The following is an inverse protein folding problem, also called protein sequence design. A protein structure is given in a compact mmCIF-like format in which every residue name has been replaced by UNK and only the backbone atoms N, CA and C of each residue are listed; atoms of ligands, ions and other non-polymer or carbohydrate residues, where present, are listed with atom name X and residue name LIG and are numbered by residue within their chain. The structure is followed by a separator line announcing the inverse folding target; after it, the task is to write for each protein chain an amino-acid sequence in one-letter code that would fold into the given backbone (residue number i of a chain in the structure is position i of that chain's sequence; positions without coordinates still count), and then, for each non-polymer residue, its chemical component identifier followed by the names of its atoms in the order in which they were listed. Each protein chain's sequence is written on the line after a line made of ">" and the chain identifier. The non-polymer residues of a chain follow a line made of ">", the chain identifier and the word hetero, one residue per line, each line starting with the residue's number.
data_IF_217417115690
#
_entry.id   IF_217417115690
#
_cell.length_a   1.000
_cell.length_b   1.000
_cell.length_c   1.000
_cell.angle_alpha   90.00
_cell.angle_beta   90.00
_cell.angle_gamma   90.00
#
_symmetry.space_group_name_H-M   'P 1'
#
loop_
_entity.id
_entity.type
_entity.pdbx_description
1 polymer ?
#
# COMPACT_ATOMS: atom_id res chain seq x y z
N UNK A 1 5.58 -9.53 6.35
CA UNK A 1 6.18 -10.14 5.21
C UNK A 1 5.52 -10.04 4.56
N UNK A 2 6.37 -9.55 3.07
CA UNK A 2 5.38 -8.60 2.04
C UNK A 2 6.08 -9.65 0.63
N UNK A 3 5.02 -10.25 0.00
CA UNK A 3 5.57 -11.34 -1.17
C UNK A 3 5.97 -10.64 -2.13
N UNK A 4 7.32 -11.19 -2.94
CA UNK A 4 7.38 -10.16 -4.27
C UNK A 4 6.54 -10.62 -5.26
N UNK A 5 6.56 -10.16 -6.67
CA UNK A 5 6.15 -10.45 -7.64
C UNK A 5 6.56 -12.15 -7.98
N UNK A 6 8.03 -12.12 -7.74
CA UNK A 6 8.85 -13.30 -8.47
C UNK A 6 8.39 -14.72 -7.76
N UNK A 7 8.19 -14.14 -6.28
CA UNK A 7 7.65 -15.07 -5.22
C UNK A 7 6.19 -15.58 -5.25
N UNK A 8 5.70 -14.88 -5.29
CA UNK A 8 4.27 -15.11 -6.00
C UNK A 8 3.88 -15.73 -7.11
N UNK A 9 4.65 -15.61 -8.31
CA UNK A 9 4.90 -16.70 -9.70
C UNK A 9 5.27 -17.77 -9.38
N UNK A 10 6.68 -17.70 -8.49
CA UNK A 10 7.23 -19.05 -8.12
C UNK A 10 5.90 -20.21 -7.82
N UNK A 11 5.49 -19.63 -6.53
CA UNK A 11 4.30 -20.35 -5.39
C UNK A 11 3.59 -20.42 -6.45
N UNK A 12 2.77 -19.76 -7.36
CA UNK A 12 1.86 -20.29 -8.18
C UNK A 12 2.25 -21.06 -9.32
N UNK A 13 3.60 -20.85 -9.92
CA UNK A 13 4.11 -21.97 -10.79
C UNK A 13 4.13 -23.07 -10.40
N UNK A 14 4.30 -23.35 -9.34
CA UNK A 14 4.34 -24.82 -8.21
C UNK A 14 3.51 -25.38 -7.92
N UNK A 15 2.61 -24.82 -7.81
CA UNK A 15 1.06 -25.03 -7.60
C UNK A 15 0.57 -25.47 -8.52
N UNK A 16 0.75 -24.99 -9.87
CA UNK A 16 -0.09 -25.16 -11.03
C UNK A 16 1.02 -26.48 -12.00
N UNK A 17 2.15 -26.73 -11.52
CA UNK A 17 3.18 -27.32 -11.97
C UNK A 17 3.59 -26.65 -13.46
N UNK A 18 3.66 -25.83 -13.46
CA UNK A 18 4.28 -25.16 -14.90
C UNK A 18 4.74 -23.98 -15.08
N UNK A 19 5.87 -23.77 -15.75
CA UNK A 19 7.23 -22.54 -16.08
C UNK A 19 6.15 -21.29 -16.12
N UNK A 20 6.14 -20.30 -15.39
CA UNK A 20 5.81 -18.94 -15.62
C UNK A 20 6.86 -18.04 -15.98
N UNK A 21 7.12 -17.17 -16.90
CA UNK A 21 8.03 -16.51 -17.05
C UNK A 21 7.57 -15.12 -18.32
N UNK A 22 8.11 -14.23 -18.82
CA UNK A 22 7.76 -13.20 -19.54
C UNK A 22 7.71 -13.59 -21.14
N UNK A 23 7.91 -14.86 -21.48
CA UNK A 23 7.76 -15.62 -22.38
C UNK A 23 6.98 -16.66 -22.67
N UNK A 24 6.43 -17.21 -21.32
CA UNK A 24 5.25 -18.30 -21.31
C UNK A 24 4.36 -17.31 -22.22
N UNK A 25 3.37 -18.68 -23.08
CA UNK A 25 2.63 -18.15 -23.43
C UNK A 25 1.33 -18.22 -22.84
N UNK A 26 0.73 -19.63 -22.34
CA UNK A 26 0.27 -19.69 -21.13
C UNK A 26 0.80 -20.87 -20.00
N UNK A 27 0.22 -20.07 -18.88
CA UNK A 27 -0.20 -19.21 -18.08
C UNK A 27 1.09 -18.09 -18.24
N UNK A 28 0.60 -17.00 -19.40
CA UNK A 28 1.64 -16.07 -19.50
C UNK A 28 1.84 -15.07 -17.75
N UNK A 29 3.12 -14.46 -17.89
CA UNK A 29 3.06 -13.57 -16.66
C UNK A 29 2.20 -12.21 -16.34
N UNK A 30 1.51 -11.23 -17.38
CA UNK A 30 0.63 -10.84 -17.87
C UNK A 30 -0.22 -11.07 -17.43
N UNK A 31 -1.00 -12.21 -17.69
CA UNK A 31 -2.22 -13.03 -16.99
C UNK A 31 -2.09 -13.53 -15.84
N UNK A 32 -1.20 -13.29 -14.85
CA UNK A 32 -0.79 -14.32 -13.58
C UNK A 32 -0.84 -12.52 -12.78
N UNK A 33 -0.09 -11.32 -13.17
CA UNK A 33 -0.21 -10.51 -12.32
C UNK A 33 -1.92 -9.30 -12.77
N UNK A 34 -2.45 -9.82 -13.63
CA UNK A 34 -3.78 -9.33 -13.88
C UNK A 34 -4.76 -10.00 -13.15
N UNK A 35 -4.79 -11.19 -12.96
CA UNK A 35 -5.55 -12.06 -11.48
C UNK A 35 -5.04 -11.46 -10.33
N UNK A 36 -3.37 -11.55 -10.16
CA UNK A 36 -3.17 -11.10 -8.73
C UNK A 36 -4.01 -10.11 -8.34
N UNK A 37 -3.72 -8.55 -9.14
CA UNK A 37 -4.10 -7.52 -9.00
C UNK A 37 -6.28 -7.33 -8.83
N UNK A 38 -6.74 -7.99 -9.50
CA UNK A 38 -7.98 -8.44 -9.36
C UNK A 38 -8.34 -9.08 -7.85
N UNK A 39 -7.70 -10.20 -7.47
CA UNK A 39 -7.79 -10.56 -6.40
C UNK A 39 -7.41 -9.84 -5.39
N UNK A 40 -6.21 -8.60 -4.98
CA UNK A 40 -5.92 -8.41 -3.99
C UNK A 40 -6.94 -6.92 -3.95
N UNK A 41 -7.29 -6.79 -4.89
CA UNK A 41 -8.48 -5.52 -5.23
C UNK A 41 -9.99 -5.89 -4.53
N UNK A 42 -9.65 -7.31 -4.70
CA UNK A 42 -11.66 -7.63 -4.31
C UNK A 42 -11.02 -7.84 -2.97
N UNK A 43 -9.84 -8.08 -2.22
CA UNK A 43 -9.54 -8.70 -0.45
C UNK A 43 -9.96 -7.21 -0.15
N UNK A 44 -8.79 -6.05 -0.85
CA UNK A 44 -9.23 -4.57 0.18
C UNK A 44 -10.83 -4.43 -0.04
N UNK A 45 -11.55 -4.21 -1.15
CA UNK A 45 -13.01 -4.00 -1.26
C UNK A 45 -13.68 -4.17 -0.14
N UNK A 46 -13.47 -6.38 -0.02
CA UNK A 46 -14.33 -6.72 1.48
C UNK A 46 -13.50 -5.88 2.69
N UNK A 47 -12.57 -5.84 2.61
CA UNK A 47 -11.98 -5.12 3.87
C UNK A 47 -12.39 -3.85 4.44
N UNK A 48 -12.83 -3.03 2.79
CA UNK A 48 -13.38 -1.75 2.98
C UNK A 48 -14.86 -1.92 3.53
N UNK A 49 -15.64 -2.71 3.16
CA UNK A 49 -16.89 -3.11 3.17
C UNK A 49 -17.38 -2.96 4.97
N UNK A 50 -16.03 -4.37 5.10
CA UNK A 50 -16.26 -4.79 6.73
C UNK A 50 -15.50 -3.98 8.10
N UNK A 51 -14.59 -2.99 7.39
CA UNK A 51 -14.54 -1.78 8.33
C UNK A 51 -12.97 -2.73 8.90
N UNK A 52 -12.47 -3.31 8.33
CA UNK A 52 -11.36 -4.12 8.53
C UNK A 52 -10.09 -3.05 9.31
N UNK A 53 -9.67 -3.18 10.14
CA UNK A 53 -8.52 -2.65 10.48
C UNK A 53 -6.90 -3.23 9.60
N UNK A 54 -7.28 -4.23 9.18
CA UNK A 54 -6.65 -5.12 8.66
C UNK A 54 -5.67 -4.29 7.17
N UNK A 55 -6.43 -3.87 6.52
CA UNK A 55 -6.37 -2.97 5.38
C UNK A 55 -6.43 -1.35 5.85
N UNK A 56 -6.19 -1.20 7.11
CA UNK A 56 -6.41 0.36 7.41
C UNK A 56 -4.97 0.76 8.04
N UNK A 57 -4.72 2.38 7.66
CA UNK A 57 -3.50 2.86 7.74
C UNK A 57 -3.89 4.77 8.25
N UNK A 58 -3.14 5.48 8.64
CA UNK A 58 -3.37 6.34 9.02
C UNK A 58 -2.58 7.51 8.39
N UNK A 59 -2.93 8.51 7.59
CA UNK A 59 -2.22 9.85 7.11
C UNK A 59 -2.09 10.75 8.03
N UNK A 60 -1.23 11.36 8.26
CA UNK A 60 -1.09 12.88 8.54
C UNK A 60 -0.73 13.84 8.01
N UNK A 61 -1.42 14.93 7.70
CA UNK A 61 -1.60 16.40 6.92
C UNK A 61 -1.32 17.64 8.40
N UNK A 62 -0.35 17.79 7.45
CA UNK A 62 -0.14 19.21 8.16
C UNK A 62 -0.70 20.33 7.70
N UNK A 63 -1.54 21.25 7.85
CA UNK A 63 -2.16 22.39 7.82
C UNK A 63 -1.79 23.24 7.64
N UNK A 64 -2.22 24.56 6.60
CA UNK A 64 -1.78 25.69 6.15
C UNK A 64 -2.74 26.67 6.28
N UNK A 65 -2.47 27.75 7.81
CA UNK A 65 -3.47 28.75 7.70
C UNK A 65 -4.04 29.53 6.17
N UNK A 66 -5.05 29.45 6.32
CA UNK A 66 -5.82 29.73 5.00
C UNK A 66 -6.11 28.75 3.90
N UNK A 67 -5.59 27.47 4.14
CA UNK A 67 -5.57 27.00 3.19
C UNK A 67 -7.06 25.40 3.34
N UNK A 68 -7.57 25.37 2.63
CA UNK A 68 -8.63 24.10 2.94
C UNK A 68 -8.33 23.22 2.26
N UNK A 69 -7.90 23.30 1.04
CA UNK A 69 -7.67 21.71 0.45
C UNK A 69 -6.27 21.12 0.29
N UNK A 70 -6.29 19.72 0.30
CA UNK A 70 -5.14 18.92 0.40
C UNK A 70 -5.04 17.68 -0.29
N UNK A 71 -4.38 17.96 -1.09
CA UNK A 71 -4.27 16.39 -2.20
C UNK A 71 -3.91 14.85 -1.74
N UNK A 72 -2.87 15.03 -0.07
CA UNK A 72 -2.77 13.77 0.08
C UNK A 72 -3.41 12.56 0.36
N UNK A 73 -4.65 12.72 -0.19
CA UNK A 73 -5.64 11.42 -0.20
C UNK A 73 -5.46 10.57 -1.80
N UNK A 74 -5.66 12.02 -2.73
CA UNK A 74 -5.76 11.86 -4.32
C UNK A 74 -5.45 10.70 -5.03
N UNK A 75 -4.16 10.02 -4.75
CA UNK A 75 -4.15 8.66 -5.53
C UNK A 75 -4.23 7.60 -4.19
N UNK A 76 -4.26 7.97 -3.19
CA UNK A 76 -3.85 6.65 -2.31
C UNK A 76 -5.53 6.38 -1.56
N UNK A 77 -6.47 6.65 -1.27
CA UNK A 77 -7.97 6.64 -0.72
C UNK A 77 -9.00 6.12 -1.20
N UNK A 78 -9.14 4.98 -1.17
CA UNK A 78 -10.42 4.10 -0.93
C UNK A 78 -11.62 4.57 -0.07
N UNK A 79 -11.32 4.55 1.18
CA UNK A 79 -12.83 5.30 1.60
C UNK A 79 -11.89 5.67 3.03
N UNK A 80 -12.85 6.75 3.57
CA UNK A 80 -12.31 7.12 5.19
C UNK A 80 -12.81 6.91 6.18
N UNK A 81 -12.22 6.66 7.38
CA UNK A 81 -12.74 6.39 8.59
C UNK A 81 -13.91 7.85 9.20
N UNK A 82 -15.17 7.46 9.89
CA UNK A 82 -15.99 8.85 10.29
C UNK A 82 -15.30 9.72 11.46
N UNK A 83 -13.71 9.53 11.52
CA UNK A 83 -13.32 10.22 12.73
C UNK A 83 -12.08 10.32 11.93
N UNK A 84 -11.39 11.80 12.75
CA UNK A 84 -9.97 11.26 12.84
C UNK A 84 -9.32 12.27 14.25
N UNK A 85 -8.14 12.72 13.91
CA UNK A 85 -7.75 13.67 15.39
C UNK A 85 -6.38 14.21 14.85
N UNK A 86 -6.52 16.24 15.64
CA UNK A 86 -5.63 16.71 15.63
C UNK A 86 -5.00 16.79 17.16
N UNK A 87 -3.59 16.27 16.77
CA UNK A 87 -2.72 16.51 17.82
C UNK A 87 -2.03 17.97 18.48
N UNK A 88 -2.19 18.16 19.65
CA UNK A 88 -1.50 19.67 19.96
C UNK A 88 -0.60 19.30 20.66
N UNK A 89 -0.06 20.27 21.94
CA UNK A 89 1.32 19.94 22.24
C UNK A 89 0.93 19.43 23.64
N UNK A 90 -0.55 19.43 24.03
CA UNK A 90 -0.56 18.89 25.26
C UNK A 90 -1.98 18.06 25.27
N UNK A 91 -2.97 18.03 24.12
CA UNK A 91 -3.90 17.51 24.15
C UNK A 91 -4.59 16.81 22.51
N UNK A 92 -5.27 16.44 22.96
CA UNK A 92 -6.26 15.98 21.74
C UNK A 92 -7.47 15.87 21.28
N UNK A 93 -7.71 16.75 20.40
CA UNK A 93 -8.97 17.07 19.54
C UNK A 93 -9.47 16.20 18.77
N UNK A 94 -11.13 15.26 18.89
CA UNK A 94 -11.88 14.76 17.65
C UNK A 94 -12.20 16.20 16.03
N UNK A 95 -11.99 15.35 15.24
CA UNK A 95 -12.23 15.94 14.01
C UNK A 95 -13.54 14.77 13.52
N UNK A 96 -14.77 15.23 12.98
CA UNK A 96 -15.40 14.29 11.91
C UNK A 96 -15.54 14.24 10.85
N UNK A 97 -15.70 13.28 9.73
CA UNK A 97 -16.26 13.34 8.90
C UNK A 97 -17.23 13.47 8.62
N UNK A 98 -17.91 14.80 7.70
CA UNK A 98 -19.08 15.32 7.34
C UNK A 98 -19.33 14.92 5.49
N UNK A 99 -20.35 15.02 4.82
CA UNK A 99 -20.71 14.95 3.93
C UNK A 99 -20.50 16.44 3.01
N UNK A 100 -19.80 16.00 1.95
CA UNK A 100 -19.51 17.59 0.87
C UNK A 100 -21.04 18.77 0.97
N UNK A 101 -21.70 17.99 1.22
CA UNK A 101 -23.05 18.62 1.42
C UNK A 101 -23.35 19.55 2.87
N UNK A 102 -23.09 18.67 4.00
CA UNK A 102 -22.99 19.18 5.48
C UNK A 102 -21.88 20.63 5.23
N UNK A 103 -21.36 20.73 4.59
CA UNK A 103 -19.94 21.26 5.20
C UNK A 103 -20.99 23.12 5.13
N UNK A 104 -21.75 22.73 4.17
CA UNK A 104 -22.31 24.49 3.81
C UNK A 104 -22.70 25.21 4.90
N UNK A 105 -23.39 23.97 6.08
CA UNK A 105 -23.43 24.54 7.81
C UNK A 105 -22.65 25.09 8.36
N UNK A 106 -21.37 24.95 8.07
CA UNK A 106 -20.02 25.04 8.55
C UNK A 106 -19.38 26.42 8.71
N UNK A 107 -19.98 27.20 7.54
CA UNK A 107 -19.98 28.37 7.30
C UNK A 107 -18.85 29.45 6.49
N UNK A 108 -18.58 28.67 5.46
CA UNK A 108 -17.50 29.34 4.73
C UNK A 108 -18.08 31.06 4.72
N UNK A 109 -17.97 31.96 6.20
CA UNK A 109 -18.19 33.13 6.28
C UNK A 109 -16.72 34.09 5.80
N UNK A 110 -16.54 34.28 4.86
CA UNK A 110 -15.24 34.70 4.70
C UNK A 110 -14.46 35.73 5.47
N UNK A 111 -13.15 35.01 5.55
CA UNK A 111 -12.35 35.47 7.14
C UNK A 111 -12.26 34.82 8.51
N UNK A 112 -13.25 34.08 8.64
CA UNK A 112 -13.36 33.69 10.53
C UNK A 112 -12.14 32.01 9.57
N UNK A 113 -11.24 32.37 10.31
CA UNK A 113 -10.02 30.93 10.13
C UNK A 113 -9.65 30.63 11.64
N UNK A 114 -10.52 29.36 11.92
CA UNK A 114 -10.21 28.60 12.92
C UNK A 114 -9.66 27.19 12.81
N UNK A 115 -9.35 26.62 14.34
CA UNK A 115 -9.42 25.00 14.10
C UNK A 115 -10.00 24.22 13.57
N UNK A 116 -9.95 23.38 12.64
CA UNK A 116 -10.63 22.81 12.19
C UNK A 116 -11.44 21.31 13.09
N UNK A 117 -12.99 21.16 12.57
CA UNK A 117 -13.57 20.62 13.60
C UNK A 117 -14.32 19.42 12.67
N UNK A 118 -14.47 19.78 11.28
CA UNK A 118 -14.73 18.47 10.80
C UNK A 118 -14.04 18.43 9.40
N UNK A 119 -13.97 17.78 8.57
CA UNK A 119 -13.45 17.55 7.03
C UNK A 119 -14.41 16.24 6.45
N UNK A 120 -14.03 16.59 5.04
CA UNK A 120 -15.04 15.98 3.99
C UNK A 120 -13.78 15.69 2.94
N UNK A 121 -14.26 14.93 2.07
CA UNK A 121 -13.67 14.21 0.78
C UNK A 121 -14.01 14.84 0.01
N UNK A 122 -13.63 16.09 -1.11
CA UNK A 122 -14.66 16.16 -2.31
C UNK A 122 -14.38 14.94 -3.37
N UNK A 123 -14.87 15.50 -4.38
CA UNK A 123 -15.25 14.81 -5.99
C UNK A 123 -14.02 14.55 -6.62
N UNK A 124 -12.59 14.78 -5.95
CA UNK A 124 -11.03 14.40 -6.59
C UNK A 124 -10.87 14.15 -5.21
N UNK A 125 -10.98 13.16 -4.49
CA UNK A 125 -10.12 12.64 -3.20
C UNK A 125 -9.43 13.48 -2.74
N UNK A 126 -9.60 14.72 -2.11
CA UNK A 126 -8.94 15.94 -2.07
C UNK A 126 -9.46 16.38 -0.31
N UNK A 127 -8.53 16.00 0.91
CA UNK A 127 -9.62 16.62 2.01
C UNK A 127 -9.52 17.99 1.91
N UNK A 128 -11.19 18.33 2.77
CA UNK A 128 -11.01 19.46 3.00
C UNK A 128 -11.23 19.89 4.69
N UNK A 129 -10.98 20.85 5.07
CA UNK A 129 -11.09 20.80 6.08
C UNK A 129 -12.30 22.37 6.92
N UNK A 130 -12.67 21.85 7.66
CA UNK A 130 -14.22 22.43 7.60
C UNK A 130 -14.04 22.86 9.63
N UNK A 131 -13.98 24.32 10.02
CA UNK A 131 -13.38 25.36 9.28
C UNK A 131 -12.05 25.51 8.10
N UNK A 132 -11.76 26.46 7.99
CA UNK A 132 -11.10 26.53 7.40
C UNK A 132 -9.81 26.84 8.27
N UNK A 133 -8.47 25.81 8.19
CA UNK A 133 -7.50 26.50 9.00
C UNK A 133 -6.87 27.80 9.33
N UNK A 134 -6.80 28.17 10.62
CA UNK A 134 -6.22 29.42 11.42
C UNK A 134 -4.52 28.92 11.75
N UNK A 135 -4.23 27.72 11.68
CA UNK A 135 -2.94 27.68 11.70
C UNK A 135 -2.56 26.64 11.32
N UNK A 136 -0.84 25.99 11.18
CA UNK A 136 -0.59 24.21 11.37
C UNK A 136 -0.84 23.56 12.40
N UNK A 137 -1.84 22.50 12.16
CA UNK A 137 -1.96 21.50 12.87
C UNK A 137 -1.30 20.07 12.25
N UNK A 138 -1.53 19.21 12.82
CA UNK A 138 -1.12 17.81 12.98
C UNK A 138 -2.59 16.75 13.24
N UNK A 139 -2.66 16.84 11.92
CA UNK A 139 -3.91 15.90 11.51
C UNK A 139 -4.18 14.68 11.15
N UNK A 140 -4.43 13.91 11.57
CA UNK A 140 -4.08 12.37 11.87
C UNK A 140 -6.05 11.63 11.52
N UNK A 141 -5.68 11.21 10.32
CA UNK A 141 -7.13 10.42 9.40
C UNK A 141 -6.94 9.78 8.99
N UNK A 142 -6.94 8.27 9.54
CA UNK A 142 -7.06 7.31 9.69
C UNK A 142 -8.48 6.43 8.01
N UNK A 143 -7.22 5.78 6.88
CA UNK A 143 -8.45 5.81 6.02
C UNK A 143 -7.91 4.22 5.81
N UNK A 144 -8.79 3.50 4.73
CA UNK A 144 -8.57 2.01 3.63
C UNK A 144 -7.75 2.32 2.48
N UNK A 145 -6.85 2.25 2.24
CA UNK A 145 -5.68 2.53 1.39
C UNK A 145 -6.06 1.76 0.09
N UNK A 146 -5.94 2.43 -1.21
CA UNK A 146 -6.00 1.74 -2.49
C UNK A 146 -4.70 0.80 -2.56
N UNK A 147 -4.87 -0.06 -3.15
CA UNK A 147 -4.25 -1.18 -2.96
C UNK A 147 -3.35 -0.88 -4.68
N UNK A 148 -1.92 -0.66 -4.72
CA UNK A 148 -1.32 -0.19 -6.00
C UNK A 148 -1.26 -1.74 -6.86
N UNK A 149 -1.74 -1.27 -7.92
CA UNK A 149 -1.79 -2.23 -9.46
C UNK A 149 -0.09 -2.26 -9.03
N UNK A 150 -0.02 -4.25 -9.46
CA UNK A 150 1.24 -4.98 -9.83
C UNK A 150 1.21 -4.83 -11.06
N UNK A 151 2.17 -4.01 -11.81
CA UNK A 151 2.50 -3.84 -12.93
C UNK A 151 3.79 -5.00 -13.21
N UNK A 152 4.43 -5.73 -14.23
CA UNK A 152 6.01 -6.21 -14.23
C UNK A 152 6.82 -5.41 -14.06
N UNK A 153 6.53 -4.52 -13.37
CA UNK A 153 7.67 -3.06 -13.19
C UNK A 153 8.81 -3.73 -12.46
N UNK A 154 9.38 -3.72 -13.47
CA UNK A 154 11.61 -4.24 -13.41
C UNK A 154 11.80 -2.78 -13.43
N UNK A 155 13.31 -2.42 -12.72
CA UNK A 155 13.75 -1.15 -12.70
C UNK A 155 15.17 -1.70 -13.10
N UNK A 156 16.08 -0.91 -13.79
CA UNK A 156 17.47 -1.30 -13.71
C UNK A 156 18.15 -0.87 -12.88
N UNK A 157 19.43 -1.20 -12.17
CA UNK A 157 20.39 -0.70 -11.48
C UNK A 157 21.12 0.18 -12.01
N UNK A 158 21.11 1.21 -12.49
CA UNK A 158 22.12 1.97 -13.14
C UNK A 158 23.69 2.13 -12.64
N UNK A 159 23.51 2.35 -11.05
CA UNK A 159 25.09 1.78 -9.94
C UNK A 159 24.77 1.88 -8.84
N UNK A 160 25.66 1.18 -8.11
CA UNK A 160 25.89 1.09 -6.63
C UNK A 160 27.11 1.39 -6.11
N UNK A 161 27.07 2.08 -5.14
CA UNK A 161 27.85 2.76 -4.47
C UNK A 161 28.96 1.54 -3.01
N UNK A 162 29.82 1.82 -3.18
CA UNK A 162 30.48 1.10 -2.25
C UNK A 162 30.63 2.11 -0.72
N UNK A 163 29.52 2.29 -0.12
CA UNK A 163 29.35 3.04 1.35
C UNK A 163 28.57 2.48 2.03
N UNK A 164 28.46 3.03 3.33
CA UNK A 164 27.55 2.77 4.44
C UNK A 164 26.48 4.10 4.85
N UNK A 165 24.77 3.74 4.09
CA UNK A 165 24.51 2.64 3.51
C UNK A 165 24.83 3.10 2.17
N UNK A 166 24.37 1.89 1.38
CA UNK A 166 24.99 1.73 -0.15
C UNK A 166 23.65 2.32 -0.62
N UNK A 167 24.03 3.30 -1.74
CA UNK A 167 23.28 4.18 -2.59
C UNK A 167 23.10 3.12 -3.86
N UNK A 168 22.37 3.21 -4.19
CA UNK A 168 21.75 2.90 -5.36
C UNK A 168 20.64 3.33 -6.76
N UNK A 169 21.26 3.38 -7.69
CA UNK A 169 21.05 4.27 -9.08
C UNK A 169 19.80 4.17 -9.33
N UNK A 170 19.10 4.51 -10.10
CA UNK A 170 17.60 3.90 -11.18
C UNK A 170 17.44 5.09 -11.60
N UNK A 171 17.58 4.94 -12.86
CA UNK A 171 17.37 6.16 -14.01
C UNK A 171 16.14 6.66 -13.80
N UNK A 172 14.96 5.98 -12.96
CA UNK A 172 13.52 7.05 -12.50
C UNK A 172 13.14 6.00 -12.25
N UNK A 173 13.15 6.46 -10.75
CA UNK A 173 12.04 5.35 -9.69
C UNK A 173 11.35 6.10 -9.02
N UNK A 174 10.05 4.94 -8.58
CA UNK A 174 8.50 5.72 -7.97
C UNK A 174 8.96 5.58 -6.42
N UNK A 175 9.96 4.49 -5.78
CA UNK A 175 10.15 4.13 -4.89
C UNK A 175 10.54 5.43 -3.55
N UNK A 176 10.13 5.15 -2.18
CA UNK A 176 9.91 6.18 -1.01
C UNK A 176 10.56 5.85 0.42
N UNK A 177 10.96 6.36 1.00
CA UNK A 177 11.22 6.05 2.56
C UNK A 177 10.50 4.89 2.73
N UNK A 178 11.09 3.86 3.59
CA UNK A 178 10.36 2.64 3.86
C UNK A 178 9.55 1.75 2.75
N UNK A 179 9.51 2.02 1.65
CA UNK A 179 9.72 0.80 0.75
C UNK A 179 11.01 -0.30 0.53
N UNK A 180 10.54 -1.19 0.32
CA UNK A 180 10.56 -2.54 0.11
C UNK A 180 11.40 -2.84 -1.26
N UNK A 181 12.29 -3.08 -1.31
CA UNK A 181 12.84 -3.84 -2.70
C UNK A 181 13.46 -5.02 -2.62
N UNK A 182 13.29 -5.81 -3.45
CA UNK A 182 14.57 -6.86 -4.35
C UNK A 182 15.39 -6.64 -5.37
N UNK A 183 16.12 -7.33 -4.98
CA UNK A 183 17.47 -6.85 -5.80
C UNK A 183 18.29 -8.39 -6.66
N UNK A 184 18.35 -8.61 -7.86
CA UNK A 184 19.22 -9.76 -8.40
C UNK A 184 19.87 -9.36 -9.61
N UNK A 185 20.21 -10.06 -9.96
CA UNK A 185 21.23 -9.92 -11.63
C UNK A 185 22.22 -9.18 -11.46
N UNK A 186 22.72 -8.12 -10.67
CA UNK A 186 23.39 -7.47 -10.80
C UNK A 186 24.69 -8.36 -10.92
N UNK A 187 25.84 -7.39 -11.95
CA UNK A 187 27.39 -7.78 -12.22
C UNK A 187 28.24 -6.71 -11.15
N UNK A 188 29.11 -7.74 -11.36
CA UNK A 188 30.52 -7.02 -10.36
C UNK A 188 29.86 -6.55 -8.77
N UNK A 189 28.88 -6.36 -8.25
CA UNK A 189 28.71 -6.07 -6.68
C UNK A 189 27.49 -7.62 -6.42
N UNK A 190 28.47 -8.02 -6.90
CA UNK A 190 26.81 -9.69 -6.48
C UNK A 190 26.57 -10.04 -5.20
N UNK A 191 26.96 -9.26 -4.20
CA UNK A 191 26.65 -9.66 -3.13
C UNK A 191 25.22 -8.87 -2.70
N UNK A 192 24.53 -8.23 -3.45
CA UNK A 192 23.24 -7.43 -3.73
C UNK A 192 22.44 -8.43 -4.24
N UNK A 193 22.67 -9.59 -4.99
CA UNK A 193 21.86 -10.45 -5.60
C UNK A 193 20.98 -11.20 -4.59
N UNK A 194 19.65 -11.49 -4.78
CA UNK A 194 19.34 -13.03 -4.05
C UNK A 194 18.21 -11.79 -2.48
N UNK A 195 18.32 -10.40 -2.28
CA UNK A 195 18.38 -10.16 -0.71
C UNK A 195 17.34 -9.29 -1.19
N UNK A 196 17.02 -8.79 -0.17
CA UNK A 196 15.87 -7.74 0.53
C UNK A 196 16.38 -6.72 0.89
N UNK A 197 15.83 -5.12 0.69
CA UNK A 197 16.20 -3.85 0.79
C UNK A 197 15.42 -3.37 1.31
N UNK A 198 14.74 -2.31 2.78
CA UNK A 198 14.30 -1.51 2.80
C UNK A 198 15.01 -0.13 2.50
N UNK A 199 13.83 0.74 1.64
CA UNK A 199 14.95 1.83 1.37
C UNK A 199 14.89 3.36 1.91
N UNK A 200 15.43 4.07 1.89
CA UNK A 200 15.59 4.94 1.83
C UNK A 200 15.26 6.50 0.59
N UNK A 201 14.12 7.15 0.42
CA UNK A 201 14.37 7.95 -0.57
C UNK A 201 15.25 9.30 -0.74
N UNK A 202 16.25 9.28 -1.81
CA UNK A 202 17.63 9.79 -1.61
C UNK A 202 17.28 11.06 -3.11
N UNK A 203 16.57 10.52 -4.20
CA UNK A 203 15.95 11.69 -4.97
C UNK A 203 15.29 10.70 -6.51
N UNK A 204 14.66 11.15 -7.67
CA UNK A 204 13.84 10.71 -8.38
C UNK A 204 14.61 9.56 -9.19
N UNK A 205 16.26 9.77 -8.93
CA UNK A 205 16.70 8.92 -9.62
C UNK A 205 17.52 7.87 -8.63
N UNK A 206 17.71 7.88 -7.53
CA UNK A 206 18.78 6.97 -6.25
C UNK A 206 17.88 7.23 -5.41
N UNK A 207 18.10 6.05 -4.33
CA UNK A 207 17.70 5.79 -3.11
C UNK A 207 18.67 5.25 -2.33
N UNK A 208 18.83 4.55 -0.83
CA UNK A 208 20.03 4.28 0.09
C UNK A 208 19.12 2.73 0.48
N UNK A 209 20.16 1.83 0.36
CA UNK A 209 19.84 0.58 0.87
C UNK A 209 19.58 0.95 2.46
N UNK A 210 18.82 1.02 3.27
CA UNK A 210 18.75 0.40 4.70
C UNK A 210 19.69 -0.44 5.32
N UNK A 211 20.29 0.09 6.60
CA UNK A 211 21.56 -0.91 6.86
C UNK A 211 22.03 -2.15 5.97
N UNK A 212 22.46 -1.40 5.15
CA UNK A 212 23.13 -2.23 4.27
C UNK A 212 24.82 -1.20 4.12
N UNK A 213 26.19 -1.79 4.72
CA UNK A 213 26.98 -1.37 4.46
C UNK A 213 28.06 -2.08 3.20
N UNK A 214 28.16 -1.84 1.93
CA UNK A 214 28.95 -2.08 1.03
C UNK A 214 29.68 -2.00 0.96
N UNK A 215 30.56 -1.23 1.96
CA UNK A 215 32.06 -0.77 1.84
C UNK A 215 32.83 -2.09 1.55
N UNK A 216 32.51 -3.38 1.79
CA UNK A 216 33.74 -4.28 1.90
C UNK A 216 33.44 -5.14 0.89
N UNK A 217 32.33 -4.39 -0.48
CA UNK A 217 31.64 -5.56 -1.32
C UNK A 217 32.05 -5.20 -2.75
N UNK A 218 32.34 -6.49 -3.55
CA UNK A 218 32.35 -5.70 -4.96
C UNK A 218 32.21 -4.87 -5.49
N UNK A 219 32.76 -4.58 -6.60
CA UNK A 219 32.80 -3.03 -7.45
C UNK A 219 31.36 -3.19 -8.45
N UNK A 220 30.42 -2.39 -8.18
CA UNK A 220 29.54 -2.73 -9.47
C UNK A 220 29.95 -2.62 -10.84
N UNK A 221 29.67 -3.20 -11.81
CA UNK A 221 30.01 -3.00 -13.35
C UNK A 221 28.78 -3.12 -13.81
N UNK A 222 27.69 -3.40 -13.90
CA UNK A 222 26.86 -3.52 -14.77
C UNK A 222 25.61 -4.09 -14.40
N UNK A 223 24.30 -3.82 -15.08
CA UNK A 223 23.10 -5.00 -14.87
C UNK A 223 22.92 -4.66 -13.39
N UNK A 224 21.64 -5.79 -12.94
CA UNK A 224 20.85 -5.33 -12.07
C UNK A 224 19.52 -5.09 -12.08
N UNK A 225 18.77 -5.80 -11.66
CA UNK A 225 17.07 -5.96 -11.63
C UNK A 225 16.62 -5.42 -10.41
N UNK A 226 15.78 -4.25 -10.20
CA UNK A 226 15.29 -4.06 -8.83
C UNK A 226 13.38 -4.51 -9.12
N UNK A 227 12.99 -5.01 -8.25
CA UNK A 227 11.52 -5.88 -7.70
C UNK A 227 11.12 -4.86 -7.07
N UNK A 228 10.32 -3.87 -7.12
CA UNK A 228 9.08 -2.99 -6.47
C UNK A 228 8.24 -4.70 -5.61
N UNK A 229 9.04 -4.24 -3.93
CA UNK A 229 7.73 -5.40 -3.16
C UNK A 229 6.18 -4.64 -3.34
N UNK A 230 5.15 -5.50 -3.28
CA UNK A 230 3.86 -4.90 -2.89
C UNK A 230 3.73 -4.78 -1.87
N UNK A 231 3.16 -3.47 -1.32
CA UNK A 231 3.21 -3.43 0.25
C UNK A 231 1.71 -4.38 0.60
N UNK A 232 1.13 -5.70 0.75
CA UNK A 232 0.10 -6.31 0.95
C UNK A 232 0.25 -6.92 1.93
N UNK A 233 0.38 -7.15 3.25
CA UNK A 233 -0.27 -8.18 4.40
C UNK A 233 0.20 -9.94 4.32
N UNK A 234 1.14 -9.96 4.61
CA UNK A 234 1.53 -11.35 4.62
C UNK A 234 0.14 -12.27 5.10
N UNK A 235 -0.76 -12.21 6.15
CA UNK A 235 -1.94 -12.77 6.35
C UNK A 235 -2.69 -13.16 5.56
N UNK A 236 -2.70 -12.74 4.11
CA UNK A 236 -3.14 -12.71 3.08
C UNK A 236 -2.98 -13.41 1.79
N UNK A 237 -1.73 -13.63 1.90
CA UNK A 237 -0.63 -14.25 0.85
C UNK A 237 -1.31 -15.72 0.35
N UNK A 238 -1.81 -16.60 1.48
CA UNK A 238 -1.79 -17.63 0.83
C UNK A 238 -2.71 -17.87 0.15
N UNK A 239 -3.82 -17.11 0.67
CA UNK A 239 -4.98 -16.84 -0.27
C UNK A 239 -5.21 -16.07 -1.23
N UNK A 240 -4.48 -15.60 -1.31
CA UNK A 240 -4.07 -14.60 -3.04
C UNK A 240 -3.45 -15.21 -3.82
N UNK A 241 -2.41 -16.24 -3.12
CA UNK A 241 -2.02 -17.02 -3.95
C UNK A 241 -2.89 -18.56 -4.68
N UNK A 242 -3.41 -19.27 -3.87
CA UNK A 242 -4.24 -20.01 -3.72
C UNK A 242 -5.51 -19.89 -4.89
N UNK A 243 -6.10 -18.69 -4.42
CA UNK A 243 -7.03 -18.14 -5.84
C UNK A 243 -6.66 -17.68 -7.04
N UNK A 244 -5.22 -16.95 -7.26
CA UNK A 244 -4.44 -16.97 -8.63
C UNK A 244 -4.87 -18.42 -9.17
N UNK A 245 -4.27 -19.56 -8.65
CA UNK A 245 -4.02 -20.47 -9.20
C UNK A 245 -5.04 -21.33 -9.40
N UNK A 246 -6.41 -21.12 -8.59
CA UNK A 246 -7.77 -21.65 -9.72
C UNK A 246 -7.75 -20.75 -10.76
N UNK A 247 -7.77 -19.80 -10.54
CA UNK A 247 -8.17 -18.60 -11.95
C UNK A 247 -6.97 -18.98 -12.94
N UNK A 248 -6.21 -19.30 -12.57
CA UNK A 248 -4.91 -20.08 -13.90
C UNK A 248 -5.36 -21.51 -13.80
N UNK A 249 -5.85 -22.11 -13.63
CA UNK A 249 -6.27 -23.45 -13.76
C UNK A 249 -7.43 -23.44 -14.31
N UNK A 250 -8.18 -22.61 -14.59
CA UNK A 250 -9.91 -22.39 -15.11
C UNK A 250 -9.34 -22.17 -16.74
N UNK A 251 -10.24 -22.10 -17.52
CA UNK A 251 -9.40 -22.11 -19.00
C UNK A 251 -10.48 -20.76 -19.46
N UNK A 252 -12.00 -20.82 -18.86
CA UNK A 252 -12.90 -20.01 -19.00
C UNK A 252 -13.55 -19.05 -18.12
N UNK A 253 -12.31 -17.75 -18.83
CA UNK A 253 -11.96 -16.40 -17.66
C UNK A 253 -13.28 -15.40 -18.16
N UNK A 254 -14.74 -15.98 -18.69
CA UNK A 254 -15.42 -15.30 -19.06
C UNK A 254 -17.17 -15.81 -18.06
N UNK A 255 -16.96 -16.80 -17.40
CA UNK A 255 -17.96 -17.76 -16.67
C UNK A 255 -18.54 -16.90 -16.07
N UNK A 256 -19.64 -16.30 -15.66
CA UNK A 256 -20.19 -15.31 -14.47
C UNK A 256 -20.32 -16.24 -13.86
N UNK A 257 -20.58 -17.23 -13.41
CA UNK A 257 -21.34 -18.17 -12.39
C UNK A 257 -20.18 -18.57 -11.71
N UNK A 258 -18.77 -18.76 -12.70
CA UNK A 258 -17.58 -19.14 -11.64
C UNK A 258 -17.19 -17.69 -11.33
N UNK A 259 -16.82 -16.78 -11.53
CA UNK A 259 -16.49 -15.39 -10.95
C UNK A 259 -17.25 -14.93 -10.01
N UNK A 260 -18.67 -15.34 -9.47
CA UNK A 260 -19.48 -15.00 -8.74
C UNK A 260 -19.13 -15.86 -7.55
N UNK A 261 -18.45 -17.39 -7.75
CA UNK A 261 -18.20 -18.43 -7.16
C UNK A 261 -17.03 -17.95 -6.34
N UNK A 262 -15.70 -17.64 -7.08
CA UNK A 262 -14.33 -17.02 -6.53
C UNK A 262 -14.51 -15.94 -5.57
N UNK A 263 -15.74 -14.72 -5.64
CA UNK A 263 -15.70 -13.79 -4.70
C UNK A 263 -16.37 -14.28 -3.49
N UNK A 264 -17.50 -14.99 -4.32
CA UNK A 264 -17.79 -15.79 -2.18
C UNK A 264 -17.02 -16.95 -1.59
N UNK A 265 -15.91 -17.70 -2.40
CA UNK A 265 -15.11 -18.01 -1.60
C UNK A 265 -13.94 -17.09 -0.95
N UNK A 266 -13.60 -16.15 -1.94
CA UNK A 266 -12.64 -14.65 -1.16
C UNK A 266 -13.33 -14.51 -0.24
N UNK A 267 -14.92 -14.47 0.08
CA UNK A 267 -14.90 -13.51 1.33
C UNK A 267 -15.50 -14.60 2.42
N UNK A 268 -15.42 -16.17 1.94
CA UNK A 268 -15.48 -16.67 3.13
C UNK A 268 -14.11 -17.12 3.35
N UNK A 269 -13.26 -16.76 3.47
CA UNK A 269 -11.59 -17.03 3.38
C UNK A 269 -11.34 -15.99 4.47
N UNK A 270 -11.17 -14.69 4.00
CA UNK A 270 -10.88 -13.06 4.24
C UNK A 270 -11.67 -12.74 5.40
N UNK A 271 -13.18 -13.50 5.73
CA UNK A 271 -14.10 -12.63 6.59
C UNK A 271 -13.71 -13.37 8.39
N UNK A 272 -12.72 -14.72 8.27
CA UNK A 272 -12.64 -15.04 9.84
C UNK A 272 -11.34 -14.64 10.00
N UNK A 273 -10.71 -13.82 9.13
CA UNK A 273 -9.25 -13.46 9.33
C UNK A 273 -9.97 -11.99 9.75
N UNK A 274 -10.35 -11.44 9.16
CA UNK A 274 -11.00 -10.20 9.73
C UNK A 274 -12.07 -10.20 11.07
N UNK A 275 -12.88 -11.23 11.24
CA UNK A 275 -13.16 -11.10 12.74
C UNK A 275 -12.41 -11.68 13.74
N UNK A 276 -11.05 -12.47 13.35
CA UNK A 276 -10.38 -12.97 14.63
C UNK A 276 -9.22 -12.13 14.94
N UNK A 277 -8.64 -10.49 14.08
CA UNK A 277 -8.65 -9.34 14.48
C UNK A 277 -9.35 -8.33 15.45
N UNK A 278 -10.81 -8.27 15.05
CA UNK A 278 -11.97 -7.71 15.63
C UNK A 278 -11.97 -8.02 16.90
N UNK A 279 -11.90 -9.48 17.51
CA UNK A 279 -12.19 -10.33 18.59
C UNK A 279 -10.66 -10.18 19.57
N UNK A 280 -9.86 -9.97 18.90
CA UNK A 280 -8.46 -9.25 19.54
C UNK A 280 -8.28 -8.19 20.30
N UNK A 281 -8.99 -7.31 19.78
CA UNK A 281 -9.37 -5.89 20.75
C UNK A 281 -10.31 -5.65 21.22
N UNK A 282 -11.35 -6.70 21.12
CA UNK A 282 -12.18 -6.55 22.31
C UNK A 282 -11.41 -7.04 23.69
N UNK A 283 -11.11 -8.15 23.88
CA UNK A 283 -10.66 -8.54 25.12
C UNK A 283 -9.47 -7.49 25.62
N UNK A 284 -8.92 -6.35 25.28
CA UNK A 284 -8.32 -5.52 25.59
C UNK A 284 -8.88 -4.37 26.23
N UNK A 285 -10.26 -3.95 25.99
CA UNK A 285 -11.04 -2.96 26.40
C UNK A 285 -11.73 -3.33 28.02
N UNK A 286 -11.58 -4.74 28.64
CA UNK A 286 -11.96 -5.21 29.71
C UNK A 286 -11.60 -5.27 30.65
N UNK A 287 -10.65 -4.77 30.81
CA UNK A 287 -9.32 -4.29 31.61
C UNK A 287 -8.86 -2.99 31.83
N UNK A 288 -10.09 -1.83 32.32
CA UNK A 288 -9.76 -0.74 33.28
C UNK A 288 -11.36 -0.34 33.73
N UNK A 289 -11.26 -0.89 35.50
CA UNK A 289 -12.17 -0.42 35.72
C UNK A 289 -11.63 -0.39 37.02
N UNK A 290 -10.63 0.28 37.49
CA UNK A 290 -10.92 1.09 39.05
C UNK A 290 -11.86 1.61 39.71
#
# INVERSE_FOLDING_TARGET
>A
MTITVQELVNRVSDDIARTISATSTDPSLARVLRYYNRIVDTVGQICVLHKSDLARTTQVITTVSGTADYPDFKDILDATEKWGYITLTSSKSTIRLISEQDSTGYGFTSGAYAQPTAFYVNGKNYVIFCPTPDDAYSISIPFWKKFPIVSALTYDVASASKANPCVVGCTSHPFKTDDRVYIDSVLGMTELNGYFYDTTWVSSSTFSLQDTDSTAYTTWSSAGTIYPCVPFNGIFDNIIAEMVTILLQNRDEYDQTFESGIIAQLQSLVMPLIDRRKKKFSFKAKGYNG
#
